data_IF_878577992086
#
_entry.id   IF_878577992086
#
_cell.length_a   1.000
_cell.length_b   1.000
_cell.length_c   1.000
_cell.angle_alpha   90.00
_cell.angle_beta   90.00
_cell.angle_gamma   90.00
#
_symmetry.space_group_name_H-M   'P 1'
#
loop_
_entity.id
_entity.type
_entity.pdbx_description
1 polymer ?
#
# COMPACT_ATOMS: atom_id res chain seq x y z
N UNK A 1 -17.51 -2.08 46.00
CA UNK A 1 -17.36 -0.75 44.93
C UNK A 1 -17.40 -1.24 44.18
N UNK A 2 -17.84 -1.33 43.13
CA UNK A 2 -17.06 -1.61 41.49
C UNK A 2 -17.09 -0.67 40.86
N UNK A 3 -15.77 -0.68 40.05
CA UNK A 3 -15.07 0.34 39.21
C UNK A 3 -15.65 0.16 37.63
N UNK A 4 -16.52 0.85 36.69
CA UNK A 4 -16.93 0.53 35.96
C UNK A 4 -16.13 1.44 34.77
N UNK A 5 -15.69 0.88 34.07
CA UNK A 5 -15.23 1.98 32.50
C UNK A 5 -15.61 1.05 31.87
N UNK A 6 -16.22 2.46 30.64
CA UNK A 6 -16.41 2.23 29.38
C UNK A 6 -15.53 1.27 28.63
N UNK A 7 -16.14 0.34 28.08
CA UNK A 7 -15.31 -0.91 27.27
C UNK A 7 -14.49 -0.62 26.00
N UNK A 8 -15.71 0.71 25.03
CA UNK A 8 -14.35 1.28 24.63
C UNK A 8 -13.14 2.18 25.06
N UNK A 9 -13.13 2.96 26.08
CA UNK A 9 -12.04 3.53 26.74
C UNK A 9 -11.31 2.55 27.21
N UNK A 10 -11.40 1.31 27.74
CA UNK A 10 -10.41 0.09 28.18
C UNK A 10 -10.04 -0.17 27.18
N UNK A 11 -10.53 -0.32 25.73
CA UNK A 11 -9.80 -0.78 24.64
C UNK A 11 -8.97 -0.25 24.18
N UNK A 12 -9.30 1.24 23.69
CA UNK A 12 -8.49 2.71 23.53
C UNK A 12 -6.92 2.53 24.67
N UNK A 13 -6.99 2.18 25.98
CA UNK A 13 -5.97 2.37 26.70
C UNK A 13 -5.03 1.33 27.44
N UNK A 14 -6.25 -0.29 26.21
CA UNK A 14 -4.96 -1.34 26.17
C UNK A 14 -4.26 -1.18 25.14
N UNK A 15 -4.93 -1.01 24.24
CA UNK A 15 -4.32 -0.68 22.68
C UNK A 15 -2.84 0.35 23.07
N UNK A 16 -3.34 1.26 23.63
CA UNK A 16 -2.38 2.31 23.78
C UNK A 16 -0.99 1.46 25.13
N UNK A 17 -1.04 0.32 25.75
CA UNK A 17 -0.23 0.06 26.11
C UNK A 17 0.73 -1.35 25.81
N UNK A 18 0.03 -1.77 24.97
CA UNK A 18 0.76 -2.90 23.92
C UNK A 18 1.95 -2.21 23.04
N UNK A 19 2.79 -1.43 23.77
CA UNK A 19 3.99 -1.07 23.26
C UNK A 19 5.06 -2.19 22.79
N UNK A 20 5.15 -2.29 21.82
CA UNK A 20 6.27 -3.41 21.32
C UNK A 20 6.66 -3.45 20.00
N UNK A 21 7.41 -2.27 19.81
CA UNK A 21 7.87 -2.03 18.32
C UNK A 21 7.52 -1.92 16.69
N UNK A 22 6.08 -1.45 16.74
CA UNK A 22 5.49 -1.11 15.71
C UNK A 22 4.82 0.55 15.94
N UNK A 23 5.34 1.60 15.42
CA UNK A 23 4.60 2.78 15.46
C UNK A 23 3.30 3.05 14.69
N UNK A 24 1.95 3.07 15.16
CA UNK A 24 0.92 2.44 14.61
C UNK A 24 0.66 3.84 14.13
N UNK A 25 -0.82 3.98 13.27
CA UNK A 25 -1.24 4.79 12.80
C UNK A 25 -1.96 5.45 13.94
N UNK A 26 -2.35 6.83 13.99
CA UNK A 26 -2.84 6.87 15.28
C UNK A 26 -4.14 7.40 14.93
N UNK A 27 -4.82 6.97 13.64
CA UNK A 27 -5.94 7.11 12.47
C UNK A 27 -6.66 5.77 11.71
N UNK A 28 -7.57 5.10 11.41
CA UNK A 28 -8.31 3.83 10.99
C UNK A 28 -7.52 3.87 9.41
N UNK A 29 -6.87 3.11 9.08
CA UNK A 29 -5.88 2.83 8.23
C UNK A 29 -6.43 1.18 7.23
N UNK A 30 -6.25 0.87 5.94
CA UNK A 30 -6.31 -0.23 5.67
C UNK A 30 -4.88 -0.28 5.07
N UNK A 31 -4.58 -1.66 5.09
CA UNK A 31 -3.06 -2.40 4.81
C UNK A 31 -3.77 -3.18 3.30
N UNK A 32 -2.75 -2.51 2.52
CA UNK A 32 -3.23 -3.19 0.52
C UNK A 32 -1.59 -3.64 0.58
N UNK A 33 -1.49 -4.75 -0.02
CA UNK A 33 -0.69 -5.28 -0.42
C UNK A 33 -0.25 -5.57 -1.70
N UNK A 34 0.79 -6.04 -2.20
CA UNK A 34 0.86 -5.90 -3.87
C UNK A 34 0.10 -7.91 -3.69
N UNK A 35 -0.31 -8.62 -4.50
CA UNK A 35 -0.17 -9.73 -5.21
C UNK A 35 0.25 -9.98 -6.79
N UNK A 36 0.97 -10.62 -6.85
CA UNK A 36 1.59 -11.39 -8.16
C UNK A 36 0.57 -12.06 -8.80
N UNK A 37 -0.17 -11.93 -10.25
CA UNK A 37 -0.52 -12.57 -11.32
C UNK A 37 -0.27 -13.93 -11.35
N UNK A 38 -1.27 -15.38 -11.07
CA UNK A 38 -0.44 -16.40 -11.97
C UNK A 38 -1.43 -16.65 -13.00
N UNK A 39 -0.83 -17.74 -13.79
CA UNK A 39 -1.47 -17.99 -14.83
C UNK A 39 -2.65 -19.29 -14.77
N UNK A 40 -2.43 -19.76 -13.72
CA UNK A 40 -3.59 -20.78 -13.45
C UNK A 40 -4.42 -19.97 -13.31
N UNK A 41 -4.63 -18.89 -12.78
CA UNK A 41 -6.18 -17.86 -12.58
C UNK A 41 -6.60 -17.50 -13.69
N UNK A 42 -6.36 -18.01 -14.78
CA UNK A 42 -6.61 -17.31 -16.41
C UNK A 42 -8.51 -17.32 -16.40
N UNK A 43 -8.82 -18.20 -15.50
CA UNK A 43 -10.25 -18.32 -15.71
C UNK A 43 -10.96 -17.44 -14.66
N UNK A 44 -10.77 -17.37 -13.55
CA UNK A 44 -11.16 -15.99 -12.66
C UNK A 44 -10.33 -14.53 -13.15
N UNK A 45 -9.63 -14.36 -14.08
CA UNK A 45 -9.14 -13.34 -14.38
C UNK A 45 -8.67 -12.26 -13.34
N UNK A 46 -9.30 -11.08 -13.41
CA UNK A 46 -8.60 -9.98 -12.26
C UNK A 46 -7.11 -9.48 -11.97
N UNK A 47 -7.08 -9.12 -10.30
CA UNK A 47 -5.92 -9.23 -9.73
C UNK A 47 -5.11 -11.00 -9.71
N UNK A 48 -5.86 -11.62 -9.00
CA UNK A 48 -5.28 -13.16 -9.03
C UNK A 48 -4.82 -13.74 -10.93
N UNK A 49 -5.56 -13.21 -11.86
CA UNK A 49 -4.26 -13.59 -12.93
C UNK A 49 -3.33 -12.65 -13.12
N UNK A 50 -4.25 -11.10 -13.34
CA UNK A 50 -2.95 -10.42 -13.82
C UNK A 50 -2.25 -9.46 -12.70
N UNK A 51 -2.18 -9.64 -11.28
CA UNK A 51 -2.27 -8.93 -10.54
C UNK A 51 -2.16 -7.59 -10.35
N UNK A 52 -2.12 -7.36 -9.14
CA UNK A 52 -2.75 -5.74 -8.44
C UNK A 52 -2.21 -5.78 -6.94
N UNK A 53 -3.40 -5.15 -5.96
CA UNK A 53 -3.62 -5.28 -5.12
C UNK A 53 -4.64 -6.11 -4.29
N UNK A 54 -4.31 -6.66 -3.15
CA UNK A 54 -5.43 -6.78 -2.43
C UNK A 54 -5.28 -6.94 -0.49
N UNK A 55 -6.36 -6.91 0.04
CA UNK A 55 -6.73 -6.17 1.53
C UNK A 55 -7.42 -7.52 2.12
N UNK A 56 -7.26 -7.59 3.35
CA UNK A 56 -8.43 -8.49 3.50
C UNK A 56 -9.78 -8.13 4.23
N UNK A 57 -10.66 -8.60 3.69
CA UNK A 57 -12.06 -8.35 3.93
C UNK A 57 -12.51 -7.86 4.80
N UNK A 58 -12.02 -8.53 5.74
CA UNK A 58 -12.35 -8.02 7.55
C UNK A 58 -11.99 -6.50 7.82
N UNK A 59 -10.62 -6.08 7.04
CA UNK A 59 -10.33 -5.12 7.53
C UNK A 59 -10.66 -3.84 6.67
N UNK A 60 -10.70 -4.16 5.54
CA UNK A 60 -11.75 -3.32 4.26
C UNK A 60 -13.08 -3.20 5.01
N UNK A 61 -13.55 -3.83 5.14
CA UNK A 61 -15.45 -3.97 6.10
C UNK A 61 -15.37 -3.17 6.83
N UNK A 62 -14.38 -3.43 8.14
CA UNK A 62 -14.32 -2.43 9.31
C UNK A 62 -13.99 -1.13 9.12
N UNK A 63 -13.01 -0.74 8.19
CA UNK A 63 -12.96 0.69 8.00
C UNK A 63 -14.00 1.45 7.23
N UNK A 64 -14.58 0.48 5.99
CA UNK A 64 -16.12 0.82 5.18
C UNK A 64 -16.88 1.64 5.94
N UNK A 65 -17.38 0.16 7.23
CA UNK A 65 -18.01 0.71 8.31
C UNK A 65 -18.01 2.02 9.18
N UNK A 66 -16.39 2.28 9.67
CA UNK A 66 -16.19 2.95 10.23
C UNK A 66 -16.22 4.10 9.74
N UNK A 67 -15.65 4.59 8.57
CA UNK A 67 -16.24 5.87 7.75
C UNK A 67 -17.60 6.03 7.12
N UNK A 68 -18.50 5.17 7.31
CA UNK A 68 -19.77 5.04 6.84
C UNK A 68 -19.82 4.90 5.15
N UNK A 69 -18.53 4.58 4.35
CA UNK A 69 -18.63 4.06 2.89
C UNK A 69 -18.82 2.74 3.07
N UNK A 70 -19.46 2.83 1.90
CA UNK A 70 -19.28 1.25 0.79
C UNK A 70 -17.47 0.82 -0.13
N UNK A 71 -17.63 -0.23 -0.15
CA UNK A 71 -16.29 -0.98 -0.57
C UNK A 71 -16.35 -0.21 -1.88
N UNK A 72 -14.53 0.33 -2.46
CA UNK A 72 -15.15 1.02 -3.78
C UNK A 72 -15.53 -0.32 -5.10
N UNK A 73 -16.46 -0.01 -5.82
CA UNK A 73 -16.78 -0.70 -6.87
C UNK A 73 -15.82 -1.69 -7.89
N UNK A 74 -14.42 -1.23 -7.94
CA UNK A 74 -13.61 -2.02 -8.22
C UNK A 74 -12.54 -3.55 -7.91
N UNK A 75 -12.93 -3.52 -6.61
CA UNK A 75 -13.10 -4.51 -5.49
C UNK A 75 -13.73 -5.50 -5.49
N UNK A 76 -13.25 -6.86 -5.84
CA UNK A 76 -13.98 -7.94 -5.83
C UNK A 76 -13.27 -8.46 -4.73
N UNK A 77 -14.25 -9.39 -3.89
CA UNK A 77 -14.07 -10.22 -2.72
C UNK A 77 -13.56 -11.63 -3.71
N UNK A 78 -12.66 -12.26 -3.22
CA UNK A 78 -11.85 -13.36 -3.42
C UNK A 78 -11.61 -14.69 -2.22
N UNK A 79 -11.57 -15.58 -2.60
CA UNK A 79 -10.83 -16.37 -1.63
C UNK A 79 -9.31 -16.35 -1.60
N UNK A 80 -8.24 -16.11 -0.92
CA UNK A 80 -7.06 -16.34 -1.44
C UNK A 80 -6.63 -17.24 -0.70
N UNK A 81 -5.76 -18.59 -1.01
CA UNK A 81 -4.48 -19.56 -0.48
C UNK A 81 -3.45 -18.70 -0.42
N UNK A 82 -3.18 -18.85 1.38
CA UNK A 82 -2.08 -18.51 1.52
C UNK A 82 -0.83 -19.60 1.14
N UNK A 83 0.29 -19.37 1.16
CA UNK A 83 2.11 -20.60 0.49
C UNK A 83 1.35 -21.36 2.10
N UNK A 84 0.84 -21.38 2.93
CA UNK A 84 0.98 -21.85 4.37
C UNK A 84 -0.25 -22.89 4.14
N UNK A 85 -1.30 -23.10 3.30
CA UNK A 85 -2.05 -23.85 3.00
C UNK A 85 -3.57 -23.08 3.91
N UNK A 86 -3.54 -21.98 4.24
CA UNK A 86 -4.52 -21.69 4.83
C UNK A 86 -5.73 -20.45 4.01
N UNK A 87 -7.13 -20.47 4.07
CA UNK A 87 -7.75 -19.62 2.92
C UNK A 87 -7.92 -18.91 3.73
N UNK A 88 -7.92 -17.30 3.24
CA UNK A 88 -8.79 -16.38 3.86
C UNK A 88 -9.36 -15.17 2.83
N UNK A 89 -10.40 -14.70 3.25
CA UNK A 89 -11.58 -13.71 2.23
C UNK A 89 -10.57 -12.44 2.00
N UNK A 90 -10.33 -11.88 0.63
CA UNK A 90 -9.61 -11.31 0.49
C UNK A 90 -11.16 -9.50 -0.61
N UNK A 91 -10.53 -8.25 -0.46
CA UNK A 91 -11.17 -7.68 -1.55
C UNK A 91 -9.60 -7.37 -2.17
N UNK A 92 -10.17 -7.66 -3.66
CA UNK A 92 -8.74 -7.36 -4.63
C UNK A 92 -8.82 -6.79 -5.80
N UNK A 93 -8.09 -5.85 -6.02
CA UNK A 93 -8.05 -5.04 -7.74
C UNK A 93 -7.05 -4.98 -8.72
N UNK A 94 -7.52 -5.01 -9.52
CA UNK A 94 -6.12 -4.69 -10.49
C UNK A 94 -5.01 -3.68 -10.25
N UNK A 95 -5.96 -2.45 -10.43
CA UNK A 95 -5.26 -0.83 -9.91
C UNK A 95 -5.95 -0.14 -8.58
N UNK A 96 -5.09 0.37 -7.87
CA UNK A 96 -5.83 1.44 -6.86
C UNK A 96 -5.70 2.51 -7.57
N UNK A 97 -6.65 3.46 -7.25
CA UNK A 97 -6.78 5.01 -7.59
C UNK A 97 -6.11 5.76 -6.51
N UNK A 98 -4.87 6.54 -6.37
CA UNK A 98 -4.35 7.10 -5.15
C UNK A 98 -3.76 8.07 -4.88
N UNK A 99 -4.04 8.96 -3.90
CA UNK A 99 -2.69 10.20 -3.88
C UNK A 99 -1.96 9.58 -2.84
N UNK A 100 -0.88 9.92 -3.28
CA UNK A 100 0.58 9.46 -2.01
C UNK A 100 0.68 10.56 -0.94
N UNK A 101 0.79 10.60 0.47
CA UNK A 101 0.85 11.46 1.25
C UNK A 101 2.15 11.23 1.76
N UNK A 102 2.91 10.26 2.06
CA UNK A 102 4.25 9.62 2.93
C UNK A 102 4.82 8.49 2.53
N UNK A 103 5.82 8.21 2.75
CA UNK A 103 6.59 6.78 2.82
C UNK A 103 7.72 6.63 3.72
N UNK A 104 7.42 5.23 4.36
CA UNK A 104 8.91 4.74 4.98
C UNK A 104 9.02 3.43 4.18
N UNK A 105 10.51 3.22 4.24
CA UNK A 105 11.07 2.40 4.06
C UNK A 105 12.46 1.59 4.55
N UNK A 106 12.22 0.26 4.39
CA UNK A 106 13.49 -0.86 5.08
C UNK A 106 13.82 -1.84 4.59
N UNK A 107 14.61 -2.38 5.08
CA UNK A 107 15.77 -3.79 4.32
C UNK A 107 15.36 -4.79 5.12
N UNK A 108 14.63 -6.30 5.02
CA UNK A 108 14.34 -7.33 5.66
C UNK A 108 15.52 -8.16 5.11
N UNK A 109 16.17 -9.05 6.16
CA UNK A 109 17.28 -9.92 5.96
C UNK A 109 17.23 -10.30 7.40
N UNK A 110 16.41 -11.85 7.40
CA UNK A 110 16.59 -13.11 8.31
C UNK A 110 15.42 -12.33 9.33
N UNK A 111 14.37 -11.59 8.86
CA UNK A 111 13.41 -11.37 10.05
C UNK A 111 14.03 -10.00 10.44
N UNK A 112 14.98 -9.71 10.78
CA UNK A 112 15.24 -7.90 10.85
C UNK A 112 15.69 -7.01 9.96
N UNK A 113 15.10 -6.05 10.46
CA UNK A 113 14.82 -4.54 10.15
C UNK A 113 16.17 -3.87 9.81
N UNK A 114 16.58 -3.35 8.90
CA UNK A 114 17.55 -2.29 8.42
C UNK A 114 17.08 -1.20 8.04
N UNK A 115 17.60 -0.07 8.04
CA UNK A 115 17.08 1.50 7.97
C UNK A 115 18.25 1.75 6.37
N UNK A 116 19.31 0.92 6.28
CA UNK A 116 20.49 0.84 5.04
C UNK A 116 20.03 -0.87 4.32
N UNK A 117 20.77 -0.58 3.15
CA UNK A 117 21.24 -1.82 2.10
C UNK A 117 21.77 -2.47 2.27
N UNK A 118 20.95 -3.80 2.85
CA UNK A 118 21.89 -4.82 2.80
C UNK A 118 21.58 -6.12 1.85
N UNK A 119 22.76 -6.55 1.86
CA UNK A 119 23.17 -7.51 0.75
C UNK A 119 22.15 -9.11 1.23
N UNK A 120 21.46 -9.27 0.11
CA UNK A 120 20.61 -10.19 0.36
C UNK A 120 19.19 -9.69 0.89
N UNK A 121 19.42 -8.43 1.43
CA UNK A 121 18.02 -8.05 2.31
C UNK A 121 16.42 -7.46 1.10
N UNK A 122 15.57 -8.01 1.48
CA UNK A 122 14.36 -7.87 0.66
C UNK A 122 13.99 -5.97 0.72
N UNK A 123 14.09 -5.01 0.05
CA UNK A 123 13.32 -3.83 -0.29
C UNK A 123 12.19 -3.90 0.45
N UNK A 124 11.25 -3.16 1.57
CA UNK A 124 9.90 -3.25 2.39
C UNK A 124 9.54 -1.14 2.10
N UNK A 125 8.17 -1.61 1.31
CA UNK A 125 8.00 0.06 1.20
C UNK A 125 6.76 0.20 1.62
N UNK A 126 6.37 0.93 2.37
CA UNK A 126 5.24 1.03 2.81
C UNK A 126 4.66 3.02 2.86
N UNK A 127 3.59 3.09 1.83
CA UNK A 127 3.00 4.08 1.75
C UNK A 127 2.02 4.77 1.89
N UNK A 128 1.90 5.42 2.82
CA UNK A 128 0.84 6.25 3.36
C UNK A 128 0.03 6.83 1.93
N UNK A 129 -1.36 6.67 2.21
CA UNK A 129 -1.76 7.13 0.55
C UNK A 129 -3.97 7.68 0.86
N UNK A 130 -4.04 8.67 0.45
CA UNK A 130 -5.40 8.60 0.23
C UNK A 130 -6.25 7.79 -1.03
N UNK A 131 -6.87 6.89 -0.56
CA UNK A 131 -7.92 5.73 -1.73
C UNK A 131 -8.76 6.76 -2.30
N UNK A 132 -9.31 6.63 -3.18
CA UNK A 132 -10.28 7.12 -4.26
C UNK A 132 -11.01 5.74 -5.00
N UNK A 133 -12.35 6.24 -5.31
CA UNK A 133 -12.83 5.08 -6.06
C UNK A 133 -13.31 5.96 -7.66
N UNK A 134 -13.42 5.55 -8.64
CA UNK A 134 -13.63 5.82 -9.84
C UNK A 134 -15.46 5.69 -10.50
N UNK A 135 -15.98 6.49 -10.18
CA UNK A 135 -17.51 6.87 -10.51
C UNK A 135 -17.63 7.57 -11.30
N UNK A 136 -17.21 6.78 -12.79
CA UNK A 136 -16.83 7.05 -14.27
C UNK A 136 -19.09 7.11 -14.76
N UNK A 137 -19.57 8.25 -14.60
CA UNK A 137 -20.56 8.19 -15.32
C UNK A 137 -20.73 9.09 -16.80
N UNK A 138 -21.14 8.44 -17.83
CA UNK A 138 -21.14 8.71 -19.16
C UNK A 138 -19.74 9.21 -19.98
N UNK A 139 -18.67 8.57 -19.14
CA UNK A 139 -16.77 8.33 -19.64
C UNK A 139 -16.48 9.97 -19.14
N UNK A 140 -17.26 10.83 -18.02
CA UNK A 140 -16.57 12.15 -17.18
C UNK A 140 -15.84 11.09 -16.34
N UNK A 141 -14.94 11.10 -15.52
CA UNK A 141 -14.15 10.88 -14.38
C UNK A 141 -13.94 11.89 -13.65
N UNK A 142 -15.12 11.02 -12.41
CA UNK A 142 -14.80 11.39 -10.97
C UNK A 142 -14.19 10.86 -10.24
N UNK A 143 -13.20 11.25 -9.75
CA UNK A 143 -13.06 10.69 -8.48
C UNK A 143 -13.74 10.75 -7.02
N UNK A 144 -14.06 9.44 -6.25
CA UNK A 144 -14.59 10.01 -5.39
C UNK A 144 -13.30 9.80 -4.25
N UNK A 145 -13.33 10.17 -3.52
CA UNK A 145 -12.37 10.20 -1.89
C UNK A 145 -13.01 8.99 -1.06
N UNK A 146 -12.42 7.90 -0.73
CA UNK A 146 -12.48 6.93 -0.30
C UNK A 146 -11.95 7.16 1.45
N UNK A 147 -10.70 6.89 1.46
CA UNK A 147 -9.69 6.95 2.71
C UNK A 147 -8.37 7.26 2.83
N UNK A 148 -7.77 6.90 3.67
CA UNK A 148 -6.55 6.83 4.38
C UNK A 148 -5.99 5.39 3.88
N UNK A 149 -5.27 4.49 2.88
CA UNK A 149 -4.31 3.39 3.10
C UNK A 149 -3.09 3.25 2.95
N UNK A 150 -2.44 2.30 3.58
CA UNK A 150 -1.05 2.35 3.12
C UNK A 150 -0.68 0.90 2.41
N UNK A 151 0.11 1.37 1.71
CA UNK A 151 0.17 0.47 0.10
C UNK A 151 1.82 -0.22 0.48
N UNK A 152 1.47 -1.72 0.69
CA UNK A 152 2.55 -2.39 1.27
C UNK A 152 3.42 -3.09 0.05
N UNK A 153 4.53 -3.26 -0.43
CA UNK A 153 4.99 -3.56 -0.86
C UNK A 153 6.35 -4.76 -0.60
N UNK A 154 7.00 -5.29 -0.99
CA UNK A 154 8.23 -5.75 -0.73
C UNK A 154 9.20 -6.57 -1.74
N UNK A 155 10.67 -6.20 -1.50
CA UNK A 155 11.24 -7.46 -2.57
C UNK A 155 11.39 -6.57 -4.24
N UNK A 156 11.44 -6.91 -5.04
CA UNK A 156 11.21 -6.21 -5.96
C UNK A 156 9.93 -5.12 -6.60
N UNK A 157 8.79 -5.83 -6.51
CA UNK A 157 7.75 -5.13 -6.54
C UNK A 157 7.72 -3.72 -5.56
N UNK A 158 8.32 -3.80 -4.12
CA UNK A 158 8.74 -1.90 -4.21
C UNK A 158 9.83 -1.04 -4.78
N UNK A 159 10.64 -1.82 -5.55
CA UNK A 159 11.35 -1.03 -6.25
C UNK A 159 10.35 -0.69 -7.59
N UNK A 160 9.46 -1.61 -8.31
CA UNK A 160 8.41 -1.24 -9.25
C UNK A 160 7.41 -0.09 -8.63
N UNK A 161 7.26 -0.19 -7.38
CA UNK A 161 5.90 0.74 -6.74
C UNK A 161 6.98 2.04 -7.01
N UNK A 162 8.09 2.47 -6.06
CA UNK A 162 8.78 3.52 -5.75
C UNK A 162 9.26 3.96 -8.00
N UNK A 163 9.32 3.15 -8.83
CA UNK A 163 9.75 3.51 -9.74
C UNK A 163 8.09 4.23 -10.65
N UNK A 164 7.09 3.68 -10.42
CA UNK A 164 5.42 3.97 -10.93
C UNK A 164 5.47 5.48 -10.26
N UNK A 165 5.85 5.81 -8.81
CA UNK A 165 5.63 7.06 -8.70
C UNK A 165 7.03 8.12 -9.35
N UNK A 166 7.95 7.87 -9.67
CA UNK A 166 9.29 8.67 -10.28
C UNK A 166 8.30 9.13 -11.48
N UNK A 167 7.75 7.97 -12.28
CA UNK A 167 7.84 8.05 -14.10
C UNK A 167 5.98 8.74 -14.06
N UNK A 168 5.24 8.34 -13.03
CA UNK A 168 4.49 9.34 -12.48
C UNK A 168 4.45 11.09 -12.72
N UNK A 169 5.18 11.13 -11.66
CA UNK A 169 6.20 12.48 -11.16
C UNK A 169 6.36 13.19 -12.45
N UNK A 170 7.23 12.54 -13.42
CA UNK A 170 8.34 12.68 -14.40
C UNK A 170 7.12 12.81 -15.77
N UNK A 171 6.11 12.35 -16.01
CA UNK A 171 5.43 12.32 -17.19
C UNK A 171 4.65 13.58 -16.68
N UNK A 172 4.12 13.58 -16.08
CA UNK A 172 2.67 14.91 -15.67
C UNK A 172 3.58 16.49 -15.34
N UNK A 173 5.11 16.09 -14.81
CA UNK A 173 5.41 17.65 -14.53
C UNK A 173 5.14 18.58 -15.33
N UNK A 174 5.50 18.98 -16.72
CA UNK A 174 4.99 20.04 -17.38
C UNK A 174 3.82 20.06 -17.80
N UNK A 175 2.99 19.61 -17.44
CA UNK A 175 1.46 20.18 -17.74
C UNK A 175 0.72 20.48 -16.70
N UNK A 176 1.60 19.99 -15.58
CA UNK A 176 0.87 20.56 -14.22
C UNK A 176 1.53 21.87 -13.54
N UNK A 177 3.11 21.66 -14.12
CA UNK A 177 3.67 23.49 -14.49
C UNK A 177 2.65 24.15 -14.94
N UNK A 178 1.41 23.86 -15.99
CA UNK A 178 0.64 25.10 -17.33
C UNK A 178 -0.61 24.89 -16.07
N UNK A 179 -1.14 24.08 -15.75
CA UNK A 179 -2.52 24.16 -14.84
C UNK A 179 -2.50 24.51 -14.01
N UNK A 180 -1.65 24.32 -12.67
CA UNK A 180 -1.68 23.99 -11.52
C UNK A 180 -0.38 24.30 -10.87
N UNK A 181 0.68 25.48 -10.74
CA UNK A 181 1.62 25.79 -10.52
C UNK A 181 2.04 25.72 -8.89
N UNK A 182 3.24 25.04 -8.82
CA UNK A 182 3.56 24.87 -7.69
C UNK A 182 2.83 24.08 -6.41
N UNK A 183 1.19 22.87 -7.90
CA UNK A 183 1.41 22.26 -6.90
C UNK A 183 2.10 20.74 -7.11
N UNK A 184 2.23 20.01 -6.25
CA UNK A 184 2.82 18.90 -6.19
C UNK A 184 2.30 17.64 -6.95
N UNK A 185 2.86 16.67 -7.27
CA UNK A 185 2.62 15.66 -7.70
C UNK A 185 1.23 14.73 -7.40
N UNK A 186 1.39 15.08 -5.88
CA UNK A 186 0.97 13.92 -5.19
C UNK A 186 -0.49 14.52 -4.64
N UNK A 187 -0.49 15.85 -5.05
CA UNK A 187 -2.19 16.71 -5.57
C UNK A 187 -3.11 15.86 -5.99
N UNK A 188 -2.72 15.09 -7.19
CA UNK A 188 -3.27 14.52 -7.96
C UNK A 188 -3.48 12.87 -7.95
N UNK A 189 -4.66 12.07 -8.30
CA UNK A 189 -5.27 11.09 -8.13
C UNK A 189 -4.20 10.49 -9.17
N UNK A 190 -3.23 9.29 -9.13
CA UNK A 190 -2.85 8.16 -9.99
C UNK A 190 -3.69 6.87 -10.10
N UNK A 191 -3.51 6.21 -10.88
CA UNK A 191 -3.92 4.72 -10.82
C UNK A 191 -2.40 4.18 -10.98
N UNK A 192 -2.47 2.86 -9.66
CA UNK A 192 -1.32 2.22 -9.82
C UNK A 192 -1.92 0.66 -9.91
N UNK A 193 -1.29 -0.21 -10.64
CA UNK A 193 -1.29 -1.27 -11.47
C UNK A 193 -0.76 -2.04 -11.80
N UNK A 194 -1.78 -3.39 -12.80
CA UNK A 194 -1.50 -3.85 -13.63
C UNK A 194 -2.34 -3.13 -14.46
N UNK A 195 -1.74 -3.04 -15.82
CA UNK A 195 -2.61 -2.35 -16.91
C UNK A 195 -2.50 -3.22 -18.36
N UNK A 196 -3.68 -3.35 -18.87
CA UNK A 196 -3.34 -3.55 -20.91
C UNK A 196 -4.48 -4.92 -20.62
N UNK A 197 -4.51 -5.58 -22.05
CA UNK A 197 -5.47 -6.81 -22.04
C UNK A 197 -4.92 -8.20 -21.85
N UNK A 198 -3.20 -8.35 -22.04
CA UNK A 198 -2.25 -9.35 -21.28
C UNK A 198 -1.70 -8.92 -20.19
N UNK A 199 -1.48 -10.17 -19.71
CA UNK A 199 -0.57 -10.27 -18.61
C UNK A 199 0.80 -10.30 -18.24
N UNK A 200 1.29 -8.72 -18.43
CA UNK A 200 2.83 -8.70 -18.46
C UNK A 200 3.16 -9.47 -17.35
N UNK A 201 4.34 -10.18 -17.60
CA UNK A 201 5.01 -11.07 -16.39
C UNK A 201 6.36 -10.85 -17.07
N UNK A 202 7.58 -10.24 -15.26
CA UNK A 202 8.77 -10.43 -15.73
C UNK A 202 9.48 -11.24 -14.46
N UNK A 203 10.93 -11.93 -15.20
CA UNK A 203 11.55 -12.81 -14.11
C UNK A 203 12.39 -11.62 -13.22
N UNK A 204 12.63 -12.12 -12.60
CA UNK A 204 13.29 -11.11 -10.83
C UNK A 204 13.97 -12.46 -10.34
N UNK A 205 15.56 -11.83 -9.87
CA UNK A 205 16.09 -12.47 -9.16
C UNK A 205 17.53 -12.94 -10.18
N UNK A 206 18.36 -13.53 -9.34
CA UNK A 206 19.62 -14.13 -9.74
C UNK A 206 19.14 -15.57 -11.02
N UNK A 207 20.16 -15.36 -12.01
CA UNK A 207 20.20 -16.77 -12.72
C UNK A 207 20.10 -17.77 -12.51
N UNK A 208 19.37 -18.65 -12.68
CA UNK A 208 19.21 -20.24 -12.36
C UNK A 208 18.46 -20.40 -10.83
N UNK A 209 17.94 -18.63 -10.55
CA UNK A 209 16.73 -18.70 -9.17
C UNK A 209 15.80 -17.83 -9.58
N UNK A 210 15.70 -17.78 -10.91
CA UNK A 210 14.21 -16.14 -11.35
C UNK A 210 13.13 -16.84 -10.65
N UNK A 211 12.27 -15.84 -10.33
CA UNK A 211 10.68 -15.93 -10.21
C UNK A 211 9.80 -14.97 -11.05
N UNK A 212 8.87 -15.57 -11.61
CA UNK A 212 8.16 -14.24 -12.51
C UNK A 212 7.06 -13.73 -11.57
N UNK A 213 7.24 -12.41 -11.92
CA UNK A 213 6.78 -11.76 -10.73
C UNK A 213 5.92 -10.68 -12.04
N UNK A 214 3.89 -9.93 -11.66
CA UNK A 214 3.62 -8.70 -12.79
C UNK A 214 3.81 -7.94 -11.93
N UNK A 215 4.58 -7.06 -12.64
CA UNK A 215 5.02 -5.42 -12.22
C UNK A 215 4.06 -4.48 -12.04
N UNK A 216 3.84 -4.14 -11.07
CA UNK A 216 2.84 -3.28 -10.75
C UNK A 216 3.40 -1.52 -11.66
N UNK A 217 2.52 -1.37 -11.94
CA UNK A 217 3.38 0.24 -13.23
C UNK A 217 2.17 1.54 -12.28
N UNK A 218 2.81 2.72 -13.09
CA UNK A 218 1.04 3.41 -13.20
C UNK A 218 1.00 3.57 -14.67
N UNK A 219 -0.52 4.27 -14.63
CA UNK A 219 -1.17 4.34 -15.66
C UNK A 219 -0.75 5.86 -16.25
N UNK A 220 -0.08 5.67 -17.35
CA UNK A 220 0.20 7.21 -18.00
C UNK A 220 -0.24 7.08 -18.69
N UNK A 221 -1.77 7.96 -19.52
CA UNK A 221 -2.30 8.00 -20.43
C UNK A 221 -1.58 8.39 -21.59
N UNK A 222 -1.39 7.76 -22.87
CA UNK A 222 -1.28 7.70 -23.98
C UNK A 222 -1.56 9.90 -24.60
N UNK A 223 -2.06 10.41 -24.02
CA UNK A 223 -2.40 11.77 -24.06
C UNK A 223 -3.01 12.41 -22.80
N UNK A 224 -1.90 12.78 -22.06
CA UNK A 224 -2.30 13.79 -20.64
C UNK A 224 -2.59 15.10 -21.15
N UNK A 225 -4.06 15.48 -21.07
CA UNK A 225 -4.55 17.29 -21.29
C UNK A 225 -4.24 17.70 -20.10
N UNK A 226 -4.32 19.50 -20.25
CA UNK A 226 -5.38 20.09 -19.48
C UNK A 226 -6.45 19.47 -18.59
N UNK A 227 -7.23 19.55 -19.41
CA UNK A 227 -8.13 19.07 -18.47
C UNK A 227 -8.55 17.66 -18.13
N UNK A 228 -7.65 16.71 -18.75
CA UNK A 228 -7.40 15.34 -17.75
C UNK A 228 -6.72 15.91 -16.27
N UNK A 229 -5.57 15.91 -16.65
CA UNK A 229 -4.93 17.00 -15.25
C UNK A 229 -5.59 17.45 -14.29
N UNK A 230 -6.66 18.58 -14.67
CA UNK A 230 -7.34 18.97 -13.63
C UNK A 230 -8.34 18.23 -13.08
N UNK A 231 -9.08 17.11 -13.70
CA UNK A 231 -9.69 16.04 -13.81
C UNK A 231 -9.28 15.19 -12.03
N UNK A 232 -7.63 14.95 -12.55
CA UNK A 232 -6.77 14.42 -11.75
C UNK A 232 -7.04 14.84 -10.01
N UNK A 233 -7.42 16.02 -10.20
CA UNK A 233 -6.94 16.93 -8.89
C UNK A 233 -7.35 16.73 -7.65
N UNK A 234 -6.95 15.69 -6.54
CA UNK A 234 -7.88 15.54 -5.58
C UNK A 234 -8.99 16.24 -4.59
N UNK A 235 -8.77 17.75 -5.19
CA UNK A 235 -9.37 19.26 -4.28
C UNK A 235 -8.77 19.91 -2.96
N UNK A 236 -8.63 20.89 -2.98
CA UNK A 236 -8.50 21.44 -1.89
C UNK A 236 -8.70 20.69 -1.15
N UNK A 237 -9.85 20.82 -0.52
CA UNK A 237 -10.02 19.42 0.68
C UNK A 237 -9.61 18.46 1.11
N UNK A 238 -9.40 18.12 0.25
CA UNK A 238 -8.90 16.33 0.39
C UNK A 238 -7.08 16.52 0.15
N UNK A 239 -6.66 17.52 0.18
CA UNK A 239 -5.16 17.98 -0.29
C UNK A 239 -5.14 18.33 1.36
N UNK A 240 -5.74 19.13 2.47
CA UNK A 240 -5.39 19.61 3.76
C UNK A 240 -5.84 18.55 4.78
N UNK A 241 -6.47 17.61 4.55
CA UNK A 241 -6.82 16.52 5.04
C UNK A 241 -5.05 15.80 5.03
N UNK A 242 -4.99 15.27 3.63
CA UNK A 242 -3.82 14.35 3.64
C UNK A 242 -2.50 15.48 4.47
N UNK A 243 -2.23 16.60 4.58
CA UNK A 243 -1.28 17.30 5.08
C UNK A 243 -1.56 16.94 6.44
N UNK A 244 -2.86 17.14 7.18
CA UNK A 244 -2.92 16.94 8.45
C UNK A 244 -2.76 15.44 8.52
N UNK A 245 -3.14 14.37 7.64
CA UNK A 245 -2.83 12.81 8.04
C UNK A 245 -1.43 13.01 7.79
N UNK A 246 -0.56 13.15 7.17
CA UNK A 246 1.00 13.63 7.09
C UNK A 246 1.73 13.96 8.41
N UNK A 247 1.08 15.34 9.30
CA UNK A 247 1.80 15.43 9.87
C UNK A 247 1.32 14.34 11.51
N UNK A 248 0.00 13.65 11.32
CA UNK A 248 0.02 12.58 12.82
C UNK A 248 0.31 11.57 12.23
N UNK A 249 0.54 11.29 11.30
CA UNK A 249 2.04 10.02 11.00
C UNK A 249 3.52 10.18 10.88
N UNK A 250 3.65 11.45 11.55
CA UNK A 250 4.89 11.41 11.52
C UNK A 250 6.19 10.66 12.10
N UNK A 251 5.80 10.09 13.46
CA UNK A 251 6.41 9.11 14.04
C UNK A 251 6.21 7.96 13.21
N UNK A 252 4.97 7.32 13.12
CA UNK A 252 5.06 6.37 11.84
C UNK A 252 5.68 6.17 10.48
N UNK A 253 6.08 7.34 10.20
CA UNK A 253 6.83 7.55 8.89
C UNK A 253 8.82 7.25 9.32
N UNK A 254 8.54 7.61 10.51
CA UNK A 254 10.03 7.89 10.83
C UNK A 254 10.89 6.94 11.71
N UNK A 255 9.71 5.91 12.22
CA UNK A 255 10.32 4.74 12.94
C UNK A 255 11.41 3.79 12.12
N UNK A 256 10.99 3.67 10.83
CA UNK A 256 11.89 2.84 10.51
C UNK A 256 12.96 3.95 10.17
N UNK A 257 13.34 4.48 10.17
CA UNK A 257 15.03 5.58 10.42
C UNK A 257 15.60 5.57 11.78
N UNK A 258 14.59 5.26 12.78
CA UNK A 258 15.31 5.53 14.00
C UNK A 258 15.63 3.72 14.79
N UNK A 259 15.45 3.31 14.06
CA UNK A 259 15.63 2.06 14.68
C UNK A 259 16.92 1.21 14.45
N UNK A 260 17.34 0.75 15.52
CA UNK A 260 18.99 1.01 15.87
C UNK A 260 19.37 -0.05 15.12
N UNK A 261 19.77 -0.02 14.46
CA UNK A 261 21.02 -1.53 13.62
C UNK A 261 21.24 -2.20 14.36
N UNK A 262 20.48 -3.16 14.41
CA UNK A 262 21.13 -4.22 15.37
C UNK A 262 22.51 -4.81 14.83
N UNK A 263 23.65 -4.82 15.69
CA UNK A 263 24.83 -5.10 15.53
C UNK A 263 24.89 -6.39 15.16
N UNK A 264 25.29 -6.98 14.10
CA UNK A 264 25.19 -8.14 13.98
C UNK A 264 26.32 -9.11 14.73
N UNK A 265 25.76 -9.24 16.01
CA UNK A 265 27.04 -9.81 17.07
C UNK A 265 27.55 -11.33 16.74
N UNK A 266 28.54 -10.77 15.97
CA UNK A 266 29.48 -12.28 15.10
C UNK A 266 29.23 -13.42 16.00
N UNK A 267 28.81 -13.66 17.40
CA UNK A 267 29.19 -14.96 17.82
C UNK A 267 27.86 -14.99 18.46
N UNK A 268 27.25 -16.37 18.91
CA UNK A 268 26.41 -16.70 19.86
C UNK A 268 25.02 -17.40 19.69
N UNK A 269 24.85 -18.58 19.77
CA UNK A 269 23.81 -19.16 19.47
C UNK A 269 22.11 -18.15 19.70
N UNK A 270 21.53 -18.50 18.89
CA UNK A 270 20.01 -17.82 18.78
C UNK A 270 19.14 -19.35 19.87
N UNK A 271 18.90 -18.19 21.02
CA UNK A 271 17.17 -18.55 21.53
C UNK A 271 16.04 -18.12 20.92
N UNK A 272 15.47 -18.98 19.93
CA UNK A 272 14.35 -18.71 19.66
C UNK A 272 13.23 -18.94 19.41
N UNK A 273 12.80 -18.40 21.14
CA UNK A 273 12.13 -18.49 21.53
C UNK A 273 11.23 -16.57 22.20
N UNK A 274 10.44 -16.39 21.26
CA UNK A 274 10.07 -14.75 22.16
C UNK A 274 9.97 -13.48 20.80
N UNK A 275 9.92 -14.12 19.19
CA UNK A 275 8.85 -13.23 18.97
C UNK A 275 7.76 -13.75 18.47
N UNK A 276 6.44 -12.86 18.80
CA UNK A 276 5.11 -13.09 18.16
C UNK A 276 5.25 -12.51 17.29
N UNK A 277 4.29 -13.53 15.96
CA UNK A 277 3.81 -13.35 14.94
C UNK A 277 3.51 -12.02 14.77
N UNK A 278 4.67 -10.87 14.07
CA UNK A 278 3.99 -10.12 13.26
C UNK A 278 3.54 -11.29 12.01
N UNK A 279 1.72 -11.08 11.82
CA UNK A 279 1.06 -11.62 10.99
C UNK A 279 1.56 -11.34 9.79
N UNK A 280 2.43 -12.66 9.20
CA UNK A 280 3.47 -12.70 7.89
C UNK A 280 2.19 -12.63 6.84
N UNK A 281 1.75 -11.22 5.79
CA UNK A 281 1.28 -11.54 4.76
C UNK A 281 1.55 -12.20 4.34
N UNK A 282 1.04 -13.14 4.08
CA UNK A 282 1.81 -14.40 3.16
C UNK A 282 2.07 -14.16 1.99
N UNK A 283 3.35 -14.77 1.86
CA UNK A 283 4.39 -14.68 0.25
C UNK A 283 5.24 -15.53 -0.09
#
# INVERSE_FOLDING_TARGET
MNISLDSDIAKKIEQGMKSGEASELPFPVVYIWTINGQATYKQQGGALYYGGWASKAEDMNAAAEQLGLSIPQDWKQVTINSRDGGEFEAYTCRSAIIAPIGKRISWLADGKRSTSYIEGGRRHVQVLAYLAENRSENGNRNFVPWGPVVLTAKGYQAGNLLEAFSQWDKATTQIRWKVAPGVPAWCFYLSLGTFGKERQVTNVGKPGAQSPITPITAYIPERLTEELMTSLFVGKEIAEKMASLQEQAAEWMNAWKAAPVSSVDEYGEADSSFFSSEEEIPF
#
